data_IF_399036704269
#
_entry.id   IF_399036704269
#
_cell.length_a   1.000
_cell.length_b   1.000
_cell.length_c   1.000
_cell.angle_alpha   90.00
_cell.angle_beta   90.00
_cell.angle_gamma   90.00
#
_symmetry.space_group_name_H-M   'P 1'
#
loop_
_entity.id
_entity.type
_entity.pdbx_description
1 polymer ?
#
# COMPACT_ATOMS: atom_id res chain seq x y z
N UNK A 1 -8.81 -12.84 -106.12
CA UNK A 1 -9.35 -12.67 -104.70
C UNK A 1 -9.20 -11.13 -104.78
N UNK A 2 -9.89 -10.24 -104.71
CA UNK A 2 -9.88 -9.03 -103.75
C UNK A 2 -9.33 -8.80 -102.68
N UNK A 3 -7.91 -7.95 -102.53
CA UNK A 3 -7.27 -7.53 -101.20
C UNK A 3 -7.66 -6.21 -101.27
N UNK A 4 -9.03 -5.52 -100.36
CA UNK A 4 -9.01 -4.61 -100.19
C UNK A 4 -8.23 -3.75 -99.17
N UNK A 5 -7.74 -2.27 -100.04
CA UNK A 5 -7.12 -1.17 -99.12
C UNK A 5 -7.89 -0.55 -98.16
N UNK A 6 -7.02 -0.29 -97.22
CA UNK A 6 -7.46 0.17 -95.87
C UNK A 6 -6.46 1.57 -95.96
N UNK A 7 -7.55 2.29 -95.96
CA UNK A 7 -6.68 3.89 -95.82
C UNK A 7 -6.56 3.94 -94.19
N UNK A 8 -5.07 4.47 -93.59
CA UNK A 8 -4.96 4.94 -92.09
C UNK A 8 -4.53 6.22 -92.21
N UNK A 9 -5.44 6.77 -91.16
CA UNK A 9 -5.70 8.02 -91.05
C UNK A 9 -4.64 8.71 -89.90
N UNK A 10 -3.93 9.33 -89.88
CA UNK A 10 -2.92 9.94 -88.73
C UNK A 10 -3.32 10.86 -88.17
N UNK A 11 -3.87 11.24 -86.80
CA UNK A 11 -4.26 11.99 -86.05
C UNK A 11 -2.95 12.45 -85.24
N UNK A 12 -2.54 13.79 -85.49
CA UNK A 12 -1.46 13.77 -84.11
C UNK A 12 -2.10 14.75 -82.89
N UNK A 13 -2.14 13.26 -81.89
CA UNK A 13 -2.25 14.31 -80.52
C UNK A 13 -0.97 14.39 -79.61
N UNK A 14 -0.63 16.00 -79.95
CA UNK A 14 0.20 16.81 -79.59
C UNK A 14 -0.62 16.89 -77.50
N UNK A 15 0.13 15.63 -76.60
CA UNK A 15 0.06 15.70 -75.26
C UNK A 15 0.66 14.42 -74.36
N UNK A 16 2.09 14.53 -74.45
CA UNK A 16 3.52 13.78 -73.89
C UNK A 16 3.82 14.07 -73.01
N UNK A 17 3.48 15.24 -72.24
CA UNK A 17 4.51 16.06 -70.91
C UNK A 17 3.33 16.30 -69.78
N UNK A 18 2.59 16.24 -69.83
CA UNK A 18 1.75 17.03 -68.40
C UNK A 18 1.87 15.50 -66.99
N UNK A 19 2.22 13.91 -67.34
CA UNK A 19 2.03 12.80 -66.40
C UNK A 19 2.91 12.80 -65.61
N UNK A 20 4.95 13.04 -65.78
CA UNK A 20 5.44 12.67 -65.24
C UNK A 20 6.06 13.59 -63.94
N UNK A 21 5.29 14.83 -64.09
CA UNK A 21 5.04 15.97 -62.10
C UNK A 21 4.09 16.12 -61.16
N UNK A 22 3.11 14.52 -61.97
CA UNK A 22 1.90 14.69 -60.98
C UNK A 22 1.74 13.62 -59.70
N UNK A 23 2.66 12.93 -60.20
CA UNK A 23 3.09 11.56 -59.02
C UNK A 23 4.46 12.16 -58.25
N UNK A 24 5.05 13.20 -57.94
CA UNK A 24 5.93 13.33 -56.86
C UNK A 24 5.38 14.14 -55.34
N UNK A 25 3.54 15.33 -55.35
CA UNK A 25 3.27 15.42 -54.25
C UNK A 25 2.85 14.86 -53.15
N UNK A 26 2.61 13.51 -53.81
CA UNK A 26 1.89 12.21 -53.40
C UNK A 26 2.60 11.71 -51.83
N UNK A 27 3.80 11.44 -52.34
CA UNK A 27 4.97 10.96 -51.71
C UNK A 27 5.21 11.92 -50.45
N UNK A 28 4.77 13.22 -50.02
CA UNK A 28 5.13 14.03 -49.07
C UNK A 28 4.43 13.99 -48.14
N UNK A 29 3.09 13.66 -48.47
CA UNK A 29 2.00 14.10 -47.51
C UNK A 29 1.98 12.53 -46.35
N UNK A 30 2.62 11.67 -46.36
CA UNK A 30 2.73 10.70 -45.78
C UNK A 30 3.96 10.46 -44.22
N UNK A 31 4.60 11.76 -44.48
CA UNK A 31 5.71 11.87 -43.61
C UNK A 31 5.27 12.61 -42.44
N UNK A 32 4.12 13.41 -41.82
CA UNK A 32 3.90 14.12 -40.85
C UNK A 32 3.12 13.04 -39.86
N UNK A 33 3.03 11.60 -39.71
CA UNK A 33 1.93 11.08 -39.20
C UNK A 33 3.13 9.86 -38.26
N UNK A 34 4.20 10.40 -37.48
CA UNK A 34 5.02 9.82 -36.71
C UNK A 34 4.48 10.16 -35.49
N UNK A 35 3.58 9.23 -34.52
CA UNK A 35 3.45 10.04 -33.40
C UNK A 35 4.47 10.87 -32.60
N UNK A 36 4.62 11.68 -32.07
CA UNK A 36 5.54 12.05 -31.79
C UNK A 36 6.19 11.45 -30.25
N UNK A 37 6.85 11.04 -30.11
CA UNK A 37 7.50 10.42 -28.46
C UNK A 37 7.27 11.44 -27.69
N UNK A 38 6.36 10.67 -26.56
CA UNK A 38 6.31 11.08 -25.72
C UNK A 38 7.04 12.34 -25.11
N UNK A 39 7.33 12.91 -24.24
CA UNK A 39 8.03 14.14 -24.10
C UNK A 39 8.76 13.55 -22.76
N UNK A 40 9.70 13.59 -22.84
CA UNK A 40 11.02 13.33 -22.08
C UNK A 40 10.21 13.32 -20.23
N UNK A 41 10.05 12.24 -19.56
CA UNK A 41 9.96 12.76 -18.12
C UNK A 41 10.47 13.58 -17.28
N UNK A 42 10.23 14.95 -16.71
CA UNK A 42 11.36 14.95 -15.63
C UNK A 42 11.49 14.40 -14.33
N UNK A 43 12.46 14.40 -13.94
CA UNK A 43 13.23 13.77 -12.74
C UNK A 43 11.78 14.14 -11.68
N UNK A 44 11.53 12.90 -10.88
CA UNK A 44 10.11 12.96 -9.89
C UNK A 44 11.05 12.54 -8.74
N UNK A 45 10.46 12.77 -7.80
CA UNK A 45 10.29 12.25 -5.63
C UNK A 45 9.24 11.10 -5.73
N UNK A 46 8.30 11.27 -6.17
CA UNK A 46 7.11 10.45 -6.27
C UNK A 46 7.33 8.95 -6.92
N UNK A 47 6.84 7.96 -6.01
CA UNK A 47 6.86 6.79 -6.59
C UNK A 47 6.00 6.99 -8.12
N UNK A 48 6.31 5.87 -8.99
CA UNK A 48 5.66 5.28 -10.40
C UNK A 48 4.16 4.45 -9.75
N UNK A 49 3.44 5.32 -10.21
CA UNK A 49 2.09 4.99 -10.26
C UNK A 49 1.50 4.36 -11.21
N UNK A 50 1.77 3.62 -12.01
CA UNK A 50 1.44 2.23 -13.12
C UNK A 50 1.17 1.48 -12.60
N UNK A 51 -0.13 0.76 -12.78
CA UNK A 51 -0.31 -0.22 -12.20
C UNK A 51 -0.87 -1.03 -13.52
N UNK A 52 0.32 -2.15 -14.10
CA UNK A 52 0.66 -3.15 -14.93
C UNK A 52 -0.39 -4.37 -14.91
N UNK A 53 -1.08 -4.90 -13.60
CA UNK A 53 -1.29 -5.83 -13.31
C UNK A 53 -2.89 -5.81 -13.05
N UNK A 54 -3.61 -6.82 -13.19
CA UNK A 54 -5.22 -6.95 -13.29
C UNK A 54 -5.20 -6.74 -11.28
N UNK A 55 -6.41 -5.82 -10.93
CA UNK A 55 -6.36 -5.20 -9.63
C UNK A 55 -6.69 -7.19 -8.36
N UNK A 56 -7.06 -8.03 -9.00
CA UNK A 56 -7.76 -9.63 -8.95
C UNK A 56 -6.00 -10.05 -8.28
N UNK A 57 -5.38 -10.18 -9.19
CA UNK A 57 -3.89 -10.69 -8.80
C UNK A 57 -3.47 -10.15 -7.80
N UNK A 58 -3.42 -8.99 -7.71
CA UNK A 58 -2.62 -8.02 -6.50
C UNK A 58 -3.42 -8.28 -5.51
N UNK A 59 -4.84 -8.44 -5.31
CA UNK A 59 -5.49 -9.07 -4.29
C UNK A 59 -5.63 -9.90 -3.24
N UNK A 60 -5.70 -11.11 -4.70
CA UNK A 60 -5.23 -12.50 -4.08
C UNK A 60 -3.42 -12.85 -3.51
N UNK A 61 -2.73 -12.01 -4.31
CA UNK A 61 -1.56 -12.14 -3.83
C UNK A 61 -0.85 -11.84 -2.36
N UNK A 62 -1.87 -10.34 -2.01
CA UNK A 62 -1.43 -9.66 -0.13
C UNK A 62 -2.71 -10.12 0.59
N UNK A 63 -3.61 -11.14 0.05
CA UNK A 63 -4.03 -12.13 1.14
C UNK A 63 -3.65 -12.99 1.02
N UNK A 64 -3.07 -13.72 0.19
CA UNK A 64 -2.24 -14.89 0.69
C UNK A 64 -0.86 -14.44 1.56
N UNK A 65 -0.23 -13.03 1.02
CA UNK A 65 1.14 -12.83 1.98
C UNK A 65 0.47 -12.14 3.78
N UNK A 66 -0.38 -11.77 3.96
CA UNK A 66 -1.01 -11.38 5.16
C UNK A 66 -0.35 -12.38 6.46
N UNK A 67 -0.80 -13.39 6.35
CA UNK A 67 -0.09 -14.17 7.89
C UNK A 67 1.00 -14.39 8.18
N UNK A 68 1.78 -13.88 7.08
CA UNK A 68 3.35 -14.19 7.04
C UNK A 68 4.05 -12.89 7.50
N UNK A 69 2.80 -11.46 6.90
CA UNK A 69 3.64 -10.04 7.48
C UNK A 69 3.14 -9.90 8.64
N UNK A 70 1.52 -10.20 9.35
CA UNK A 70 0.89 -9.85 10.83
C UNK A 70 2.05 -11.02 11.54
N UNK A 71 2.39 -11.88 11.36
CA UNK A 71 3.35 -13.08 12.07
C UNK A 71 4.75 -11.91 12.55
N UNK A 72 5.62 -11.86 11.27
CA UNK A 72 6.91 -10.98 11.52
C UNK A 72 6.25 -9.78 12.42
N UNK A 73 5.22 -8.96 12.38
CA UNK A 73 4.92 -7.54 13.19
C UNK A 73 4.61 -7.82 14.72
N UNK A 74 3.80 -9.08 14.23
CA UNK A 74 3.80 -10.02 15.98
C UNK A 74 4.69 -10.21 16.52
N UNK A 75 5.42 -10.87 16.08
CA UNK A 75 7.60 -11.14 16.79
C UNK A 75 8.02 -9.73 16.79
N UNK A 76 7.83 -8.92 16.26
CA UNK A 76 8.77 -7.74 16.29
C UNK A 76 8.33 -6.88 17.40
N UNK A 77 7.13 -7.24 17.50
CA UNK A 77 6.48 -6.21 18.86
C UNK A 77 6.27 -7.01 19.98
N UNK A 78 6.80 -8.82 19.57
CA UNK A 78 6.66 -9.22 21.27
C UNK A 78 8.08 -9.05 21.92
N UNK A 79 8.98 -9.03 20.42
CA UNK A 79 10.47 -8.81 20.84
C UNK A 79 10.95 -7.43 21.71
N UNK A 80 9.87 -5.87 21.14
CA UNK A 80 10.37 -5.25 21.76
C UNK A 80 9.32 -4.56 23.26
N UNK A 81 8.14 -5.13 23.46
CA UNK A 81 7.14 -4.84 24.26
C UNK A 81 7.06 -6.06 25.19
N UNK A 82 6.80 -5.74 26.26
CA UNK A 82 5.17 -6.96 27.11
C UNK A 82 3.73 -6.79 26.60
N UNK A 83 3.21 -7.25 25.49
CA UNK A 83 2.27 -7.22 25.20
C UNK A 83 0.79 -7.84 26.14
N UNK A 84 1.13 -8.71 27.24
CA UNK A 84 0.60 -8.99 28.38
C UNK A 84 -0.36 -7.65 29.20
N UNK A 85 -1.92 -8.59 29.25
CA UNK A 85 -2.63 -7.54 29.93
C UNK A 85 -2.62 -7.99 31.71
N UNK A 86 -2.28 -6.46 32.03
CA UNK A 86 -2.15 -6.30 33.73
C UNK A 86 -2.11 -5.00 34.13
N UNK A 87 -3.66 -4.94 34.28
CA UNK A 87 -4.23 -3.89 34.50
C UNK A 87 -3.66 -3.17 36.46
N UNK A 88 -3.49 -1.88 35.92
CA UNK A 88 -3.13 -1.04 37.32
C UNK A 88 -4.64 -1.21 38.30
N UNK A 89 -4.19 -1.69 39.66
CA UNK A 89 -5.45 -1.90 40.97
C UNK A 89 -6.08 -0.43 40.43
N UNK A 90 -7.65 -0.32 40.52
CA UNK A 90 -8.24 0.99 40.95
C UNK A 90 -8.21 1.68 39.56
N UNK A 91 -7.04 1.55 38.95
CA UNK A 91 -7.33 3.09 37.54
C UNK A 91 -7.73 2.22 36.48
N UNK A 92 -8.61 3.37 35.83
CA UNK A 92 -9.40 3.19 34.93
C UNK A 92 -9.40 4.62 33.91
N UNK A 93 -9.55 4.51 33.02
CA UNK A 93 -9.56 5.71 31.85
C UNK A 93 -10.98 5.72 32.12
N UNK A 94 -11.42 7.27 31.11
CA UNK A 94 -12.81 7.69 30.86
C UNK A 94 -13.71 6.22 30.49
N UNK A 95 -14.73 6.37 30.93
CA UNK A 95 -16.01 5.03 30.73
C UNK A 95 -15.59 3.59 31.65
N UNK A 96 -14.60 3.11 32.20
CA UNK A 96 -13.91 2.00 32.99
C UNK A 96 -13.31 1.59 32.26
N UNK A 97 -12.83 1.90 31.47
CA UNK A 97 -11.72 0.88 30.63
C UNK A 97 -10.28 1.07 31.34
N UNK A 98 -9.80 0.01 31.99
CA UNK A 98 -8.58 -0.44 32.73
C UNK A 98 -7.47 0.29 32.21
N UNK A 99 -6.29 0.70 33.14
CA UNK A 99 -5.61 1.35 32.73
C UNK A 99 -4.37 0.26 32.82
N UNK A 100 -3.85 0.17 31.66
CA UNK A 100 -2.50 -0.84 32.04
C UNK A 100 -1.32 -0.32 32.83
N UNK A 101 -0.37 -1.37 33.81
CA UNK A 101 0.43 -1.08 34.58
C UNK A 101 1.97 -1.44 34.20
N UNK A 102 2.96 -0.75 34.55
CA UNK A 102 4.40 -0.77 34.23
C UNK A 102 4.54 -0.57 33.03
N UNK A 103 6.10 -0.38 32.85
CA UNK A 103 6.79 -0.19 31.60
C UNK A 103 6.70 -1.45 31.12
N UNK A 104 6.39 -1.29 29.22
CA UNK A 104 6.17 -1.99 28.50
C UNK A 104 7.33 -2.27 27.52
N UNK A 105 8.46 -1.31 27.64
CA UNK A 105 9.52 -1.48 26.79
C UNK A 105 10.59 -2.78 27.18
N UNK A 106 10.75 -3.51 26.69
CA UNK A 106 11.59 -4.63 27.02
C UNK A 106 13.61 -3.86 26.71
N UNK A 107 13.78 -4.65 27.96
CA UNK A 107 15.57 -4.09 28.34
C UNK A 107 16.16 -5.15 27.24
N UNK A 108 17.35 -5.25 26.80
CA UNK A 108 18.12 -6.25 26.41
C UNK A 108 18.90 -7.38 27.69
N UNK A 109 18.58 -8.11 27.40
CA UNK A 109 19.02 -9.08 27.88
C UNK A 109 20.38 -8.91 29.16
N UNK A 110 19.86 -9.11 30.65
CA UNK A 110 20.53 -8.83 31.85
C UNK A 110 20.93 -7.79 31.86
N UNK A 111 20.23 -6.32 31.32
CA UNK A 111 20.51 -4.83 32.02
C UNK A 111 19.17 -4.42 32.19
N UNK A 112 19.37 -3.72 33.76
CA UNK A 112 18.07 -2.78 34.36
C UNK A 112 18.21 -1.77 34.03
N UNK A 113 17.15 -1.19 34.36
CA UNK A 113 16.87 0.19 34.58
C UNK A 113 17.41 0.85 35.11
N UNK A 114 18.07 0.46 36.34
CA UNK A 114 19.26 1.25 37.53
C UNK A 114 20.58 1.80 36.75
N UNK A 115 21.04 0.44 35.66
CA UNK A 115 22.22 0.09 35.30
C UNK A 115 21.95 1.65 34.02
N UNK A 116 21.23 1.32 33.25
CA UNK A 116 20.70 2.24 32.36
C UNK A 116 20.64 3.91 32.46
N UNK A 117 20.46 3.96 33.79
CA UNK A 117 20.51 5.23 34.28
C UNK A 117 21.25 5.82 34.50
N UNK A 118 22.53 4.98 35.46
CA UNK A 118 23.68 5.15 35.82
C UNK A 118 24.69 5.28 34.29
N UNK A 119 24.64 4.73 33.34
CA UNK A 119 26.00 5.39 32.44
C UNK A 119 25.81 6.07 31.44
N UNK A 120 26.24 6.74 30.91
CA UNK A 120 26.47 7.85 30.33
C UNK A 120 26.15 7.03 28.69
N UNK A 121 25.46 8.68 28.18
CA UNK A 121 25.06 8.10 26.90
C UNK A 121 25.58 7.65 25.82
N UNK A 122 26.89 8.15 25.82
CA UNK A 122 27.71 7.31 24.86
C UNK A 122 28.17 5.80 24.94
N UNK A 123 28.46 5.54 26.30
CA UNK A 123 28.66 4.10 26.80
C UNK A 123 27.30 3.09 26.01
N UNK A 124 26.10 3.98 26.45
CA UNK A 124 24.84 3.27 26.13
C UNK A 124 24.53 3.20 24.58
N UNK A 125 25.53 4.33 23.88
CA UNK A 125 25.31 3.77 22.59
C UNK A 125 26.37 3.16 22.11
N UNK A 126 27.49 2.86 22.21
CA UNK A 126 28.56 2.34 22.02
C UNK A 126 28.39 0.83 22.70
N UNK A 127 27.48 0.51 23.28
CA UNK A 127 27.05 -0.70 23.88
C UNK A 127 25.99 -1.57 23.18
N UNK A 128 25.16 -0.56 22.42
CA UNK A 128 24.05 -1.05 21.96
C UNK A 128 22.88 -1.27 22.89
N UNK A 129 22.89 -0.78 24.13
CA UNK A 129 22.01 -0.47 25.41
C UNK A 129 20.54 -0.18 24.98
N UNK A 130 20.56 0.62 23.95
CA UNK A 130 19.31 1.71 24.11
C UNK A 130 18.16 0.73 23.68
N UNK A 131 17.13 0.54 24.90
CA UNK A 131 15.99 -0.44 24.09
C UNK A 131 15.03 0.03 22.42
N UNK A 132 15.06 -1.44 21.98
CA UNK A 132 14.65 -1.61 21.04
C UNK A 132 12.71 -0.86 21.01
N UNK A 133 12.37 -0.79 22.33
CA UNK A 133 11.25 -0.31 21.92
C UNK A 133 10.80 1.01 22.19
N UNK A 134 12.03 2.23 22.22
CA UNK A 134 12.09 3.57 22.15
C UNK A 134 12.41 3.83 20.47
N UNK A 135 13.12 2.56 19.39
CA UNK A 135 13.23 3.03 18.05
C UNK A 135 11.67 3.05 17.56
N UNK A 136 11.91 3.51 16.14
CA UNK A 136 10.56 3.86 15.68
C UNK A 136 10.18 2.37 15.01
N UNK A 137 8.34 2.32 15.51
CA UNK A 137 7.88 1.38 14.55
C UNK A 137 8.22 1.45 13.55
N UNK A 138 8.11 0.35 12.92
CA UNK A 138 7.79 0.28 10.93
C UNK A 138 6.43 -0.02 10.99
N UNK A 139 5.84 0.65 9.72
CA UNK A 139 4.38 -0.31 9.25
C UNK A 139 4.58 -2.01 8.94
N UNK A 140 3.60 -2.49 9.24
CA UNK A 140 3.93 -3.87 8.89
C UNK A 140 3.71 -3.94 7.38
N UNK A 141 3.19 -3.27 6.92
CA UNK A 141 3.40 -3.42 5.41
C UNK A 141 3.93 -2.05 4.56
N UNK A 142 4.86 -1.68 4.75
CA UNK A 142 5.55 -0.48 4.37
C UNK A 142 5.11 0.11 2.88
N UNK A 143 5.58 -0.92 1.81
CA UNK A 143 5.58 -1.10 0.48
C UNK A 143 4.08 -0.19 -0.02
N UNK A 144 2.97 -0.94 0.73
CA UNK A 144 1.44 -0.35 0.77
C UNK A 144 1.04 0.51 1.11
N UNK A 145 1.83 0.87 2.51
CA UNK A 145 1.21 1.56 3.31
C UNK A 145 0.03 1.90 4.02
N UNK A 146 -0.99 3.00 3.73
CA UNK A 146 -2.11 2.86 4.50
C UNK A 146 -2.54 2.94 5.74
N UNK A 147 -3.28 3.17 6.42
CA UNK A 147 -3.97 3.35 7.99
C UNK A 147 -4.59 1.78 8.21
N UNK A 148 -4.48 1.42 9.27
CA UNK A 148 -5.19 0.24 10.60
C UNK A 148 -5.70 1.03 10.90
N UNK A 149 -7.02 0.41 11.06
CA UNK A 149 -8.25 0.36 12.19
C UNK A 149 -7.87 -0.54 13.11
N UNK A 150 -8.46 -0.11 14.63
CA UNK A 150 -8.81 -1.34 15.92
C UNK A 150 -10.17 -1.66 15.00
N UNK A 151 -10.42 -3.08 15.58
CA UNK A 151 -11.44 -3.47 15.37
C UNK A 151 -12.75 -2.94 15.72
N UNK A 152 -12.77 -2.71 16.65
CA UNK A 152 -13.69 -1.81 17.86
C UNK A 152 -14.52 -0.32 16.84
N UNK A 153 -13.58 0.46 15.98
CA UNK A 153 -13.56 1.29 15.16
C UNK A 153 -14.24 0.98 13.64
N UNK A 154 -13.28 -0.01 13.23
CA UNK A 154 -14.24 -0.32 12.13
C UNK A 154 -15.85 -0.69 11.92
N UNK A 155 -15.98 -1.58 13.43
CA UNK A 155 -17.39 -2.24 13.89
C UNK A 155 -18.21 -1.00 13.60
N UNK A 156 -17.77 0.44 13.98
CA UNK A 156 -18.76 0.95 14.59
C UNK A 156 -19.35 2.51 13.36
N UNK A 157 -18.12 2.24 12.51
CA UNK A 157 -18.10 2.84 11.32
C UNK A 157 -18.76 2.36 10.58
N UNK A 158 -19.09 0.42 10.26
CA UNK A 158 -19.76 -0.07 9.53
C UNK A 158 -21.26 -0.13 10.28
N UNK A 159 -21.83 0.38 11.27
CA UNK A 159 -23.12 0.63 12.22
C UNK A 159 -23.31 1.54 11.98
N UNK A 160 -22.75 2.86 11.77
CA UNK A 160 -23.36 3.85 11.22
C UNK A 160 -23.25 4.78 10.14
N UNK A 161 -22.12 4.27 9.29
CA UNK A 161 -21.97 4.66 7.71
C UNK A 161 -22.44 3.34 6.88
N UNK A 162 -22.35 2.30 7.40
CA UNK A 162 -22.23 1.09 6.20
C UNK A 162 -20.89 1.13 5.56
N UNK A 163 -20.26 1.95 6.53
CA UNK A 163 -18.60 2.09 5.42
C UNK A 163 -17.84 0.06 6.34
N UNK A 164 -17.53 -0.31 5.35
CA UNK A 164 -16.82 -1.05 6.13
C UNK A 164 -14.94 -0.68 5.62
N UNK A 165 -14.28 -0.59 6.52
CA UNK A 165 -12.71 -0.19 7.07
C UNK A 165 -11.84 -1.55 6.85
N UNK A 166 -12.10 -2.34 6.78
CA UNK A 166 -11.33 -3.89 6.63
C UNK A 166 -10.34 -3.49 5.54
N UNK A 167 -9.25 -3.93 5.93
CA UNK A 167 -8.20 -4.24 5.09
C UNK A 167 -8.47 -5.83 4.69
N UNK A 168 -8.03 -5.86 2.92
CA UNK A 168 -7.80 -7.41 3.28
C UNK A 168 -6.34 -8.06 3.37
N UNK A 169 -5.37 -7.06 3.29
CA UNK A 169 -4.00 -7.22 3.33
C UNK A 169 -3.52 -7.16 4.22
N UNK A 170 -3.90 -6.97 5.88
CA UNK A 170 -3.37 -6.29 6.85
C UNK A 170 -5.13 -6.43 7.99
N UNK A 171 -4.36 -6.81 9.21
CA UNK A 171 -5.33 -6.37 10.42
C UNK A 171 -4.42 -5.57 11.36
N UNK A 172 -5.59 -4.71 11.93
CA UNK A 172 -4.23 -4.01 12.96
C UNK A 172 -4.07 -4.79 14.19
N UNK A 173 -2.49 -4.50 14.41
CA UNK A 173 -1.33 -5.34 15.13
C UNK A 173 -0.98 -4.68 16.32
N UNK A 174 -1.51 -3.81 17.16
CA UNK A 174 -1.81 -3.86 18.97
C UNK A 174 -2.82 -4.33 19.53
N UNK A 175 -2.88 -4.90 20.59
CA UNK A 175 -3.65 -5.76 21.19
C UNK A 175 -4.88 -4.42 21.85
N UNK A 176 -6.16 -5.07 22.02
CA UNK A 176 -7.33 -4.04 22.18
C UNK A 176 -7.12 -3.22 23.42
N UNK A 177 -6.71 -3.93 24.78
CA UNK A 177 -6.21 -3.56 26.13
C UNK A 177 -5.23 -2.79 25.89
N UNK A 178 -4.28 -2.40 25.49
CA UNK A 178 -3.09 -0.81 25.05
C UNK A 178 -3.78 -0.10 24.39
N UNK A 179 -4.89 -0.36 23.55
CA UNK A 179 -5.57 1.10 23.42
C UNK A 179 -6.08 1.82 24.04
N UNK A 180 -6.21 3.01 23.80
CA UNK A 180 -7.04 4.39 24.51
C UNK A 180 -8.69 3.24 24.27
N UNK A 181 -9.54 4.41 25.53
CA UNK A 181 -10.93 4.51 25.30
C UNK A 181 -11.33 4.44 24.03
N UNK A 182 -12.63 4.14 23.58
CA UNK A 182 -13.04 4.30 22.65
C UNK A 182 -14.64 5.06 22.75
N UNK A 183 -15.27 6.59 22.19
CA UNK A 183 -16.34 7.13 22.51
C UNK A 183 -17.65 6.38 22.15
N UNK A 184 -16.95 5.88 21.08
CA UNK A 184 -18.45 4.91 20.29
C UNK A 184 -19.25 3.68 20.95
N UNK A 185 -18.23 3.53 21.57
CA UNK A 185 -18.66 1.96 22.17
C UNK A 185 -19.47 1.99 24.09
N UNK A 186 -20.32 2.11 24.15
CA UNK A 186 -20.62 1.05 25.14
C UNK A 186 -19.63 0.36 25.92
N UNK A 187 -18.89 0.20 26.76
CA UNK A 187 -17.92 -0.87 27.31
C UNK A 187 -19.15 -1.51 27.94
N UNK A 188 -19.09 -2.72 27.37
CA UNK A 188 -19.78 -3.99 27.90
C UNK A 188 -20.15 -5.18 27.24
N UNK A 189 -19.88 -4.77 25.99
CA UNK A 189 -20.80 -6.16 24.97
C UNK A 189 -19.76 -6.75 24.02
N UNK A 190 -18.26 -7.12 24.51
CA UNK A 190 -17.29 -8.41 23.32
C UNK A 190 -17.24 -9.28 24.60
N UNK A 191 -17.32 -9.54 26.20
CA UNK A 191 -17.51 -10.58 26.51
C UNK A 191 -18.43 -12.31 26.29
N UNK A 192 -19.55 -11.30 25.35
CA UNK A 192 -20.02 -12.43 25.16
C UNK A 192 -20.78 -12.79 23.70
N UNK A 193 -19.81 -12.74 22.68
CA UNK A 193 -19.92 -12.68 21.43
C UNK A 193 -19.02 -14.07 20.94
N UNK A 194 -18.25 -14.39 21.75
CA UNK A 194 -16.97 -15.56 21.62
C UNK A 194 -17.67 -16.68 21.99
N UNK A 195 -18.33 -16.95 23.08
CA UNK A 195 -19.58 -18.08 23.12
C UNK A 195 -20.52 -18.57 22.42
N UNK A 196 -20.56 -17.97 21.46
CA UNK A 196 -22.24 -17.60 20.50
C UNK A 196 -21.33 -18.33 19.18
N UNK A 197 -20.27 -18.87 18.78
CA UNK A 197 -19.58 -19.77 17.51
C UNK A 197 -19.29 -20.55 17.58
N UNK A 198 -19.20 -21.24 18.75
CA UNK A 198 -18.88 -22.51 19.44
C UNK A 198 -20.02 -23.21 19.67
N UNK A 199 -21.39 -23.03 18.97
CA UNK A 199 -22.43 -23.80 19.35
C UNK A 199 -22.98 -24.00 17.54
#
# INVERSE_FOLDING_TARGET
MKASCGKVSYRPLVGAVAIALALVPALVWTQDARPKPPPAQLPSSYMKVDITEPFQVTMERMKAARPAIERRQQDLLAQRYDLANRPAAGVTMFRGKPVQAGVRVKLPRGVTWQQLAGMRPEDVKAKGLFPAGFLPLSHPNHPEGGMLFPQFHIDEILRQERRDLNRFDLSFDLPDHILPEFHASGNGRRGERQAADDR
#
